data_IF_936108992370
#
_entry.id   IF_936108992370
#
_cell.length_a   1.000
_cell.length_b   1.000
_cell.length_c   1.000
_cell.angle_alpha   90.00
_cell.angle_beta   90.00
_cell.angle_gamma   90.00
#
_symmetry.space_group_name_H-M   'P 1'
#
loop_
_entity.id
_entity.type
_entity.pdbx_description
1 polymer ?
#
# COMPACT_ATOMS: atom_id res chain seq x y z
N UNK A 1 26.87 28.69 26.33
CA UNK A 1 27.73 27.99 27.61
C UNK A 1 26.99 26.64 28.13
N UNK A 2 27.42 25.53 27.71
CA UNK A 2 28.48 25.10 28.11
C UNK A 2 29.09 23.57 27.03
N UNK A 3 29.81 23.47 26.36
CA UNK A 3 29.93 22.22 25.46
C UNK A 3 30.83 21.20 26.66
N UNK A 4 30.37 20.04 26.58
CA UNK A 4 31.67 19.02 26.98
C UNK A 4 31.00 18.12 26.32
N UNK A 5 32.82 17.70 25.68
CA UNK A 5 33.34 16.67 24.35
C UNK A 5 33.49 15.48 25.60
N UNK A 6 33.37 13.89 25.56
CA UNK A 6 34.25 13.24 25.20
C UNK A 6 34.05 11.56 24.82
N UNK A 7 34.31 11.23 23.81
CA UNK A 7 35.52 10.25 23.65
C UNK A 7 35.08 8.51 24.52
N UNK A 8 34.62 7.69 23.37
CA UNK A 8 35.50 6.64 22.95
C UNK A 8 35.90 6.13 23.52
N UNK A 9 35.50 4.34 23.89
CA UNK A 9 36.12 2.94 23.92
C UNK A 9 35.75 2.36 23.51
N UNK A 10 37.24 1.57 22.81
CA UNK A 10 37.28 0.16 21.69
C UNK A 10 37.12 -0.60 22.84
N UNK A 11 36.79 -2.07 22.43
CA UNK A 11 37.83 -3.28 22.54
C UNK A 11 36.75 -4.51 22.00
N UNK A 12 36.82 -5.07 20.64
CA UNK A 12 37.40 -6.22 20.21
C UNK A 12 37.44 -7.54 20.98
N UNK A 13 36.96 -8.35 20.00
CA UNK A 13 37.36 -9.85 20.92
C UNK A 13 36.72 -10.26 19.45
N UNK A 14 37.79 -10.91 18.55
CA UNK A 14 37.89 -11.80 17.58
C UNK A 14 38.54 -12.82 18.33
N UNK A 15 38.39 -14.47 17.67
CA UNK A 15 38.92 -14.77 16.92
C UNK A 15 38.33 -16.38 15.97
N UNK A 16 39.01 -16.38 14.93
CA UNK A 16 38.92 -18.05 14.32
C UNK A 16 37.84 -18.46 13.58
N UNK A 17 38.00 -18.22 12.23
CA UNK A 17 37.72 -19.61 11.31
C UNK A 17 38.77 -19.52 10.23
N UNK A 18 39.53 -20.73 10.11
CA UNK A 18 40.10 -21.16 9.77
C UNK A 18 40.36 -20.95 7.82
N UNK A 19 41.59 -20.91 7.33
CA UNK A 19 42.25 -20.83 6.45
C UNK A 19 42.42 -22.38 6.03
N UNK A 20 41.14 -22.37 4.58
CA UNK A 20 41.34 -23.14 3.41
C UNK A 20 42.06 -22.93 2.26
N UNK A 21 43.60 -23.56 2.39
CA UNK A 21 44.81 -23.46 1.67
C UNK A 21 44.72 -23.77 0.21
N UNK A 22 44.34 -23.54 -0.42
CA UNK A 22 45.04 -23.40 -1.84
C UNK A 22 46.12 -23.98 -1.92
N UNK A 23 46.12 -25.01 -2.07
CA UNK A 23 46.81 -25.91 -2.98
C UNK A 23 47.45 -25.96 -4.45
N UNK A 24 48.34 -25.25 -4.79
CA UNK A 24 48.95 -25.52 -6.10
C UNK A 24 49.18 -26.61 -6.33
N UNK A 25 48.59 -27.61 -7.51
CA UNK A 25 49.53 -28.37 -8.22
C UNK A 25 49.88 -28.03 -9.46
N UNK A 26 50.93 -27.61 -9.99
CA UNK A 26 51.73 -27.46 -10.68
C UNK A 26 50.84 -28.19 -12.59
N UNK A 27 50.79 -28.47 -13.44
CA UNK A 27 51.05 -29.18 -14.42
C UNK A 27 51.97 -30.36 -14.52
N UNK A 28 51.97 -31.45 -14.68
CA UNK A 28 53.14 -32.08 -15.46
C UNK A 28 52.72 -31.78 -16.88
N UNK A 29 54.32 -31.38 -17.30
CA UNK A 29 54.75 -31.05 -18.88
C UNK A 29 54.17 -32.48 -19.84
N UNK A 30 54.55 -32.18 -21.16
CA UNK A 30 53.81 -33.10 -22.58
C UNK A 30 54.69 -33.99 -22.38
N UNK A 31 54.52 -35.07 -22.28
CA UNK A 31 55.80 -36.21 -22.46
C UNK A 31 54.55 -37.78 -22.71
N UNK A 32 54.82 -38.02 -24.16
CA UNK A 32 54.57 -38.91 -24.88
C UNK A 32 53.79 -40.55 -24.68
N UNK A 33 52.40 -40.86 -25.17
CA UNK A 33 51.88 -41.93 -25.69
C UNK A 33 52.01 -43.01 -24.50
N UNK A 34 50.31 -43.12 -24.06
CA UNK A 34 50.33 -44.97 -24.45
C UNK A 34 48.63 -44.93 -24.56
N UNK A 35 48.06 -44.94 -25.54
CA UNK A 35 46.88 -45.56 -26.49
C UNK A 35 46.64 -46.90 -26.12
N UNK A 36 46.17 -46.99 -25.00
CA UNK A 36 45.44 -48.26 -24.62
C UNK A 36 44.04 -48.26 -23.76
N UNK A 37 42.98 -48.12 -24.05
CA UNK A 37 41.69 -48.52 -23.44
C UNK A 37 40.29 -47.80 -23.43
N UNK A 38 39.97 -46.61 -24.43
CA UNK A 38 38.30 -46.28 -24.72
C UNK A 38 37.75 -47.18 -25.35
N UNK A 39 37.66 -48.42 -25.68
CA UNK A 39 36.67 -48.70 -26.35
C UNK A 39 35.56 -49.45 -25.44
N UNK A 40 35.34 -49.41 -24.23
CA UNK A 40 34.14 -50.07 -23.48
C UNK A 40 33.57 -49.45 -22.36
N UNK A 41 33.92 -47.82 -21.95
CA UNK A 41 32.98 -46.58 -21.35
C UNK A 41 31.93 -46.67 -21.65
N UNK A 42 31.59 -46.48 -23.39
CA UNK A 42 30.23 -45.60 -24.05
C UNK A 42 29.22 -47.07 -24.30
N UNK A 43 28.89 -47.46 -23.14
CA UNK A 43 27.82 -48.26 -23.09
C UNK A 43 26.44 -48.62 -22.17
N UNK A 44 26.95 -47.80 -21.18
CA UNK A 44 25.89 -47.53 -19.99
C UNK A 44 25.42 -46.20 -19.63
N UNK A 45 25.53 -45.41 -20.60
CA UNK A 45 24.59 -44.18 -20.81
C UNK A 45 23.77 -44.68 -21.95
N UNK A 46 22.97 -45.49 -21.78
CA UNK A 46 21.97 -46.04 -22.79
C UNK A 46 20.61 -44.55 -22.41
N UNK A 47 20.73 -43.70 -23.50
CA UNK A 47 19.16 -43.07 -23.66
C UNK A 47 18.16 -42.50 -22.30
N UNK A 48 18.67 -41.74 -21.59
CA UNK A 48 17.97 -40.90 -21.02
C UNK A 48 17.27 -39.73 -21.73
N UNK A 49 16.86 -40.36 -23.28
CA UNK A 49 16.44 -39.31 -23.94
C UNK A 49 15.39 -38.57 -23.53
N UNK A 50 15.29 -37.85 -22.52
CA UNK A 50 13.67 -36.83 -22.48
C UNK A 50 13.66 -36.13 -23.36
N UNK A 51 12.77 -36.55 -24.32
CA UNK A 51 11.83 -36.09 -25.27
C UNK A 51 10.89 -34.90 -24.71
N UNK A 52 11.25 -33.82 -24.72
CA UNK A 52 10.62 -32.61 -24.41
C UNK A 52 10.24 -32.61 -25.32
N UNK A 53 8.83 -33.07 -25.51
CA UNK A 53 7.93 -32.56 -26.59
C UNK A 53 6.93 -31.32 -26.17
N UNK A 54 7.77 -30.30 -26.79
CA UNK A 54 7.38 -28.90 -27.12
C UNK A 54 5.68 -29.06 -27.28
N UNK A 55 4.99 -28.81 -26.32
CA UNK A 55 3.48 -28.53 -26.48
C UNK A 55 3.29 -26.57 -26.53
N UNK A 56 3.90 -26.50 -27.75
CA UNK A 56 3.40 -24.92 -27.61
C UNK A 56 1.88 -24.66 -27.54
N UNK A 57 2.02 -23.81 -26.89
CA UNK A 57 0.60 -22.78 -26.92
C UNK A 57 0.13 -22.54 -28.40
N UNK A 58 -1.14 -22.94 -29.24
CA UNK A 58 -1.35 -22.07 -30.54
C UNK A 58 -1.93 -20.87 -30.36
N UNK A 59 -1.29 -20.54 -31.52
CA UNK A 59 -1.92 -18.96 -31.93
C UNK A 59 -3.54 -18.91 -31.83
N UNK A 60 -4.43 -19.90 -31.76
CA UNK A 60 -5.55 -19.86 -31.78
C UNK A 60 -5.98 -20.19 -30.36
N UNK A 61 -5.71 -20.93 -29.59
CA UNK A 61 -5.88 -20.84 -28.24
C UNK A 61 -5.58 -19.62 -27.54
N UNK A 62 -4.14 -18.89 -27.90
CA UNK A 62 -4.13 -17.41 -27.69
C UNK A 62 -5.00 -16.63 -27.72
N UNK A 63 -5.39 -16.51 -28.97
CA UNK A 63 -6.21 -15.31 -29.34
C UNK A 63 -7.83 -15.49 -28.51
N UNK A 64 -8.44 -16.97 -28.93
CA UNK A 64 -9.41 -16.75 -27.97
C UNK A 64 -9.68 -16.65 -25.94
N UNK A 65 -8.22 -16.81 -25.91
CA UNK A 65 -7.75 -16.61 -24.28
C UNK A 65 -8.04 -15.00 -23.79
N UNK A 66 -7.13 -14.30 -24.70
CA UNK A 66 -7.24 -12.33 -24.70
C UNK A 66 -8.54 -12.30 -25.19
N UNK A 67 -9.35 -12.66 -25.93
CA UNK A 67 -10.76 -12.78 -26.35
C UNK A 67 -11.55 -12.64 -25.11
N UNK A 68 -11.68 -13.64 -23.93
CA UNK A 68 -11.82 -14.12 -22.86
C UNK A 68 -12.33 -13.02 -22.02
N UNK A 69 -10.54 -12.83 -21.53
CA UNK A 69 -10.35 -11.75 -20.61
C UNK A 69 -10.52 -10.74 -20.71
N UNK A 70 -10.33 -9.91 -22.21
CA UNK A 70 -10.83 -8.59 -22.65
C UNK A 70 -12.11 -8.30 -21.96
N UNK A 71 -13.24 -9.36 -22.43
CA UNK A 71 -14.40 -9.22 -21.84
C UNK A 71 -15.06 -9.22 -20.53
N UNK A 72 -14.11 -9.93 -19.71
CA UNK A 72 -14.01 -9.94 -18.16
C UNK A 72 -13.42 -8.83 -17.80
N UNK A 73 -12.68 -8.29 -18.33
CA UNK A 73 -11.78 -6.89 -17.94
C UNK A 73 -12.84 -5.74 -18.03
N UNK A 74 -13.14 -5.54 -19.08
CA UNK A 74 -14.21 -4.96 -19.47
C UNK A 74 -15.26 -4.21 -18.35
N UNK A 75 -15.38 -5.70 -17.52
CA UNK A 75 -16.46 -5.33 -16.47
C UNK A 75 -15.96 -5.28 -14.47
N UNK A 76 -14.62 -5.79 -14.90
CA UNK A 76 -13.59 -6.19 -13.60
C UNK A 76 -13.14 -4.98 -13.53
N UNK A 77 -12.34 -3.74 -14.55
CA UNK A 77 -12.16 -3.15 -13.66
C UNK A 77 -13.08 -1.73 -13.68
N UNK A 78 -13.88 -1.56 -13.88
CA UNK A 78 -14.80 -0.23 -13.29
C UNK A 78 -15.15 -0.84 -12.04
N UNK A 79 -15.58 -1.88 -12.14
CA UNK A 79 -15.88 -2.72 -10.72
C UNK A 79 -14.51 -2.39 -9.11
N UNK A 80 -13.87 -2.81 -9.53
CA UNK A 80 -12.49 -3.03 -9.18
C UNK A 80 -12.01 -1.63 -8.58
N UNK A 81 -12.13 -0.57 -9.54
CA UNK A 81 -11.86 0.81 -9.16
C UNK A 81 -12.52 1.77 -7.98
N UNK A 82 -14.29 1.33 -8.52
CA UNK A 82 -15.25 1.37 -7.18
C UNK A 82 -14.87 0.92 -6.25
N UNK A 83 -14.31 -0.46 -5.88
CA UNK A 83 -14.22 -1.15 -4.39
C UNK A 83 -12.75 -0.48 -4.05
N UNK A 84 -11.63 -0.16 -4.59
CA UNK A 84 -10.78 0.61 -3.93
C UNK A 84 -11.24 2.26 -3.50
N UNK A 85 -11.70 2.72 -4.29
CA UNK A 85 -12.38 4.27 -4.19
C UNK A 85 -13.38 3.97 -2.80
N UNK A 86 -14.06 3.08 -2.31
CA UNK A 86 -14.77 2.85 -1.22
C UNK A 86 -14.16 2.56 0.01
N UNK A 87 -12.61 1.46 -0.51
CA UNK A 87 -11.98 1.23 0.69
C UNK A 87 -11.35 2.85 1.42
N UNK A 88 -10.88 3.31 0.17
CA UNK A 88 -9.92 4.81 0.31
C UNK A 88 -11.38 6.04 1.09
N UNK A 89 -12.67 5.96 0.81
CA UNK A 89 -13.59 6.85 1.34
C UNK A 89 -13.68 6.39 2.53
N UNK A 90 -13.69 5.60 3.21
CA UNK A 90 -13.66 4.86 4.74
C UNK A 90 -12.81 5.33 5.26
N UNK A 91 -11.50 5.99 4.95
CA UNK A 91 -10.63 6.67 6.06
C UNK A 91 -10.58 8.16 6.43
N UNK A 92 -11.83 8.43 5.29
CA UNK A 92 -12.22 9.99 6.12
C UNK A 92 -12.89 9.72 6.50
N UNK A 93 -14.14 8.65 6.46
CA UNK A 93 -15.27 8.90 7.49
C UNK A 93 -14.30 8.65 8.76
N UNK A 94 -13.92 7.37 8.48
CA UNK A 94 -13.08 7.27 10.31
C UNK A 94 -12.43 8.79 10.91
N UNK A 95 -11.24 9.51 9.98
CA UNK A 95 -10.51 10.21 10.70
C UNK A 95 -12.09 11.44 11.00
N UNK A 96 -12.82 11.31 10.30
CA UNK A 96 -14.27 12.46 10.55
C UNK A 96 -15.01 11.77 12.13
N UNK A 97 -15.07 10.45 11.96
CA UNK A 97 -15.69 9.80 13.70
C UNK A 97 -15.07 9.90 14.52
N UNK A 98 -14.15 10.18 14.25
CA UNK A 98 -12.74 10.50 15.79
C UNK A 98 -13.27 11.97 16.01
N UNK A 99 -13.67 13.03 15.45
CA UNK A 99 -14.26 14.25 15.83
C UNK A 99 -14.91 14.42 16.77
N UNK A 100 -16.49 13.13 16.43
CA UNK A 100 -17.66 12.97 17.23
C UNK A 100 -17.39 13.29 18.75
N UNK A 101 -16.62 12.80 19.48
CA UNK A 101 -16.88 12.62 20.59
C UNK A 101 -15.99 13.90 21.08
N UNK A 102 -14.59 14.63 20.85
CA UNK A 102 -14.37 15.67 21.38
C UNK A 102 -15.00 17.35 20.83
N UNK A 103 -15.58 17.17 19.55
CA UNK A 103 -16.25 18.09 19.42
C UNK A 103 -17.62 17.58 20.55
N UNK A 104 -18.33 16.86 21.08
CA UNK A 104 -19.37 17.24 21.80
C UNK A 104 -18.74 17.42 23.22
N UNK A 105 -17.65 17.24 23.82
CA UNK A 105 -17.42 17.15 25.32
C UNK A 105 -16.89 18.93 25.25
N UNK A 106 -15.98 19.61 24.03
CA UNK A 106 -16.23 20.85 23.78
C UNK A 106 -17.45 21.82 23.97
N UNK A 107 -18.57 21.52 22.97
CA UNK A 107 -19.94 22.00 22.99
C UNK A 107 -20.19 22.38 24.55
N UNK A 108 -20.23 20.95 25.00
CA UNK A 108 -20.63 20.94 26.48
C UNK A 108 -20.38 21.69 27.41
N UNK A 109 -18.63 21.94 27.40
CA UNK A 109 -18.06 22.72 28.41
C UNK A 109 -17.78 24.56 27.62
N UNK A 110 -17.79 24.75 26.48
CA UNK A 110 -18.20 26.35 26.09
C UNK A 110 -19.36 26.75 25.88
N UNK A 111 -20.09 25.97 25.59
CA UNK A 111 -21.45 26.21 25.24
C UNK A 111 -21.27 26.78 23.44
N UNK A 112 -20.11 26.50 22.75
CA UNK A 112 -20.09 26.54 21.27
C UNK A 112 -19.15 25.05 20.66
N UNK A 113 -19.51 25.76 19.40
CA UNK A 113 -18.84 24.19 18.50
C UNK A 113 -17.40 24.64 18.41
N UNK A 114 -16.45 24.11 18.66
CA UNK A 114 -14.76 24.05 18.55
C UNK A 114 -14.38 24.49 16.77
N UNK A 115 -13.12 25.20 16.20
CA UNK A 115 -12.52 24.60 15.22
C UNK A 115 -11.76 23.67 15.86
N UNK A 116 -10.78 22.98 14.46
CA UNK A 116 -10.00 21.68 14.79
C UNK A 116 -9.35 21.74 15.28
N UNK A 117 -8.74 23.60 15.75
CA UNK A 117 -7.51 23.89 16.40
C UNK A 117 -7.68 23.81 17.66
N UNK A 118 -9.07 23.92 18.58
CA UNK A 118 -9.46 23.80 19.69
C UNK A 118 -9.32 22.25 19.88
N UNK A 119 -9.90 21.47 19.49
CA UNK A 119 -9.79 20.21 19.86
C UNK A 119 -8.38 19.51 19.86
N UNK A 120 -7.24 20.15 19.92
CA UNK A 120 -6.21 19.35 20.48
C UNK A 120 -5.29 18.40 19.07
N UNK A 121 -5.02 17.76 19.67
CA UNK A 121 -4.06 17.47 18.42
C UNK A 121 -4.81 15.67 18.00
N UNK A 122 -5.80 16.49 17.26
CA UNK A 122 -6.61 15.37 16.44
C UNK A 122 -5.86 15.46 15.27
N UNK A 123 -6.11 13.99 14.56
CA UNK A 123 -5.30 13.48 13.20
C UNK A 123 -5.95 14.16 12.43
N UNK A 124 -5.45 14.87 11.23
CA UNK A 124 -6.55 15.96 10.51
C UNK A 124 -5.77 15.49 8.77
N UNK A 125 -5.14 14.19 8.55
CA UNK A 125 -4.99 13.96 7.56
C UNK A 125 -4.48 12.25 7.57
N UNK A 126 -4.13 11.36 6.74
CA UNK A 126 -4.04 10.61 6.60
C UNK A 126 -3.19 9.89 5.22
N UNK A 127 -3.86 8.81 4.79
CA UNK A 127 -2.90 8.19 3.54
C UNK A 127 -3.42 8.74 2.00
N UNK A 128 -5.03 8.81 2.79
CA UNK A 128 -5.88 9.14 1.38
C UNK A 128 -6.17 10.70 1.25
N UNK A 129 -6.72 10.98 2.98
CA UNK A 129 -6.97 12.11 3.12
C UNK A 129 -5.98 13.46 3.59
N UNK A 130 -6.19 14.31 2.49
CA UNK A 130 -5.21 15.95 2.38
C UNK A 130 -4.73 16.51 4.09
N UNK A 131 -6.31 17.14 3.94
CA UNK A 131 -6.20 17.42 4.65
C UNK A 131 -7.85 17.76 5.58
N UNK A 132 -7.99 18.47 7.01
CA UNK A 132 -9.31 18.59 7.15
C UNK A 132 -9.86 20.02 7.50
N UNK A 133 -10.52 20.62 7.42
CA UNK A 133 -11.27 22.05 7.79
C UNK A 133 -12.74 22.26 8.20
N UNK A 134 -12.90 23.24 9.07
CA UNK A 134 -14.03 23.38 10.15
C UNK A 134 -14.62 24.47 9.60
N UNK A 135 -16.00 24.63 8.80
CA UNK A 135 -16.46 26.48 8.88
C UNK A 135 -17.64 25.69 9.83
N UNK A 136 -17.52 27.14 10.70
CA UNK A 136 -18.23 27.49 12.18
C UNK A 136 -19.50 29.07 12.03
N UNK A 137 -19.20 28.95 10.53
CA UNK A 137 -20.30 29.89 10.14
C UNK A 137 -21.66 29.63 10.73
N UNK A 138 -22.42 28.74 10.23
CA UNK A 138 -24.06 28.37 11.41
C UNK A 138 -23.40 27.93 12.60
N UNK A 139 -23.55 28.73 13.49
CA UNK A 139 -23.12 27.66 15.19
C UNK A 139 -23.84 26.38 15.90
N UNK A 140 -25.29 26.76 14.77
CA UNK A 140 -26.43 25.61 15.12
C UNK A 140 -26.03 24.16 14.52
N UNK A 141 -25.25 24.69 13.17
CA UNK A 141 -24.86 23.05 12.50
C UNK A 141 -23.24 23.47 11.54
N UNK A 142 -22.26 23.43 12.62
CA UNK A 142 -20.82 23.54 12.34
C UNK A 142 -20.49 21.82 11.17
N UNK A 143 -19.65 22.66 10.35
CA UNK A 143 -19.59 21.72 9.47
C UNK A 143 -17.92 21.51 9.86
N UNK A 144 -17.64 20.01 9.72
CA UNK A 144 -16.00 19.62 9.56
C UNK A 144 -15.97 18.94 8.03
N UNK A 145 -15.06 19.32 7.77
CA UNK A 145 -14.57 18.80 5.98
C UNK A 145 -13.03 18.15 6.05
N UNK A 146 -13.51 16.78 5.53
CA UNK A 146 -12.20 16.02 4.99
C UNK A 146 -12.08 16.35 3.58
N UNK A 147 -10.69 16.57 3.19
CA UNK A 147 -10.08 16.55 1.30
C UNK A 147 -9.25 15.47 1.56
N UNK A 148 -10.13 14.95 -0.01
CA UNK A 148 -9.14 13.59 -0.39
C UNK A 148 -8.03 14.09 -0.69
N UNK A 149 -6.74 13.56 -1.07
CA UNK A 149 -5.41 13.97 -1.69
C UNK A 149 -5.65 14.13 -2.78
N UNK A 150 -4.63 15.40 -3.65
CA UNK A 150 -4.96 15.51 -5.27
C UNK A 150 -4.33 14.28 -6.14
N UNK A 151 -3.62 13.25 -5.47
CA UNK A 151 -3.00 12.12 -6.09
C UNK A 151 -2.77 11.17 -5.22
N UNK A 152 -3.05 9.57 -5.86
CA UNK A 152 -2.47 8.39 -4.83
C UNK A 152 -3.82 8.13 -4.35
N UNK A 153 -5.38 8.54 -4.80
CA UNK A 153 -6.27 8.26 -4.59
C UNK A 153 -6.85 7.72 -6.21
N UNK A 154 -8.13 7.56 -6.10
CA UNK A 154 -9.02 6.52 -6.79
C UNK A 154 -9.70 8.54 -8.05
N UNK A 155 -9.72 7.92 -9.10
CA UNK A 155 -9.22 9.45 -9.92
C UNK A 155 -10.75 10.13 -9.74
N UNK A 156 -12.24 9.71 -8.78
CA UNK A 156 -13.51 9.83 -8.61
C UNK A 156 -13.47 10.66 -7.05
N UNK A 157 -12.11 10.21 -6.36
CA UNK A 157 -11.70 11.04 -5.09
C UNK A 157 -11.17 12.30 -5.23
N UNK A 158 -10.47 12.48 -6.15
CA UNK A 158 -9.48 13.80 -6.23
C UNK A 158 -9.60 14.78 -6.31
N UNK A 159 -9.40 15.37 -5.14
CA UNK A 159 -9.65 16.70 -4.41
C UNK A 159 -11.24 17.38 -3.88
N UNK A 160 -11.88 16.17 -3.80
CA UNK A 160 -13.12 15.97 -3.42
C UNK A 160 -13.34 15.89 -1.85
N UNK A 161 -14.48 16.30 -1.63
CA UNK A 161 -14.85 16.42 0.19
C UNK A 161 -15.81 16.31 0.41
N UNK A 162 -15.85 15.29 1.89
CA UNK A 162 -17.00 14.59 2.96
C UNK A 162 -17.28 15.55 4.04
N UNK A 163 -18.16 16.05 4.46
CA UNK A 163 -18.51 16.34 5.63
C UNK A 163 -19.09 15.85 6.58
N UNK A 164 -19.03 16.33 7.76
CA UNK A 164 -19.60 16.08 9.12
C UNK A 164 -19.84 17.40 9.63
N UNK A 165 -21.56 17.02 9.95
CA UNK A 165 -22.00 18.35 10.42
C UNK A 165 -22.57 18.02 11.85
N UNK A 166 -22.50 18.69 12.86
CA UNK A 166 -23.06 18.27 14.43
C UNK A 166 -24.38 19.27 14.32
N UNK A 167 -25.43 18.59 14.22
CA UNK A 167 -26.33 19.42 14.40
C UNK A 167 -26.64 19.85 16.44
N UNK A 168 -26.65 20.80 16.51
CA UNK A 168 -26.27 21.04 17.89
C UNK A 168 -27.44 21.15 19.23
N UNK A 169 -28.60 21.47 18.00
CA UNK A 169 -30.13 21.16 18.72
C UNK A 169 -30.11 19.63 19.48
N UNK A 170 -29.87 18.84 18.40
CA UNK A 170 -30.35 17.14 18.24
C UNK A 170 -29.66 16.42 18.97
N UNK A 171 -28.27 17.23 19.25
CA UNK A 171 -26.65 15.97 19.37
C UNK A 171 -26.71 15.04 18.55
N UNK A 172 -26.62 15.47 17.15
CA UNK A 172 -26.71 14.41 16.13
C UNK A 172 -25.92 14.87 15.40
N UNK A 173 -25.00 13.70 14.32
CA UNK A 173 -23.73 13.73 13.60
C UNK A 173 -24.35 13.25 11.91
N UNK A 174 -24.48 14.09 11.37
CA UNK A 174 -24.78 14.06 9.80
C UNK A 174 -23.85 14.00 8.74
N UNK A 175 -23.14 12.75 8.33
CA UNK A 175 -21.75 12.80 7.26
C UNK A 175 -22.52 12.20 5.92
N UNK A 176 -21.70 13.45 5.12
CA UNK A 176 -22.26 13.65 3.55
C UNK A 176 -21.08 13.62 2.58
N UNK A 177 -20.74 13.35 1.33
CA UNK A 177 -20.23 14.12 0.43
C UNK A 177 -20.56 15.10 -0.23
N UNK A 178 -19.85 16.13 -0.08
CA UNK A 178 -20.28 17.34 -0.69
C UNK A 178 -20.61 17.57 -2.44
N UNK A 179 -20.16 16.57 -3.20
CA UNK A 179 -20.36 16.02 -4.29
C UNK A 179 -21.35 14.84 -4.14
N UNK A 180 -22.48 14.99 -4.72
CA UNK A 180 -23.65 13.82 -4.75
C UNK A 180 -23.36 12.43 -5.46
N UNK A 181 -22.24 12.91 -6.61
CA UNK A 181 -21.84 12.05 -7.47
C UNK A 181 -21.43 10.62 -7.37
N UNK A 182 -20.77 11.30 -6.21
CA UNK A 182 -19.46 10.35 -4.90
C UNK A 182 -20.13 9.47 -3.66
N UNK A 183 -21.75 10.22 -3.82
CA UNK A 183 -22.58 8.96 -2.67
C UNK A 183 -22.47 7.71 -2.49
N UNK A 184 -22.31 7.22 -3.77
CA UNK A 184 -22.75 5.91 -4.22
C UNK A 184 -21.11 5.46 -3.39
N UNK A 185 -20.23 5.61 -3.38
CA UNK A 185 -18.73 5.62 -2.99
C UNK A 185 -18.24 5.09 -1.73
N UNK A 186 -19.06 6.01 -0.77
CA UNK A 186 -19.21 6.44 0.59
C UNK A 186 -19.39 5.26 1.05
N UNK A 187 -19.52 5.25 2.28
CA UNK A 187 -19.81 4.08 3.70
C UNK A 187 -21.20 4.48 4.01
N UNK A 188 -22.49 3.72 4.19
CA UNK A 188 -23.11 3.41 4.49
C UNK A 188 -23.93 4.57 5.71
N UNK A 189 -23.01 4.84 6.80
CA UNK A 189 -23.29 5.83 7.73
C UNK A 189 -22.55 7.10 6.92
N UNK A 190 -22.45 7.25 5.75
CA UNK A 190 -22.29 8.80 5.38
C UNK A 190 -22.74 8.88 4.05
N UNK A 191 -23.54 9.19 3.53
CA UNK A 191 -24.05 8.95 2.48
C UNK A 191 -25.60 10.07 2.72
#
# INVERSE_FOLDING_TARGET
MLRIINIGIPSALAPAGSNHRSRGATPPGPGQRELINDKHRGRIMKNMQINHAQKGFTLIELMIVVAIIGILAAIAIPAYQDYTARAQASEAVSLLGALKTPIVEYYLTEGTAPALADLGNVTQSGEYVASMASDLTDPAKPVYTATFAASGVSADLQSETVDLTYDTANNAFTCAPTNAAISELMPTGCK
#
